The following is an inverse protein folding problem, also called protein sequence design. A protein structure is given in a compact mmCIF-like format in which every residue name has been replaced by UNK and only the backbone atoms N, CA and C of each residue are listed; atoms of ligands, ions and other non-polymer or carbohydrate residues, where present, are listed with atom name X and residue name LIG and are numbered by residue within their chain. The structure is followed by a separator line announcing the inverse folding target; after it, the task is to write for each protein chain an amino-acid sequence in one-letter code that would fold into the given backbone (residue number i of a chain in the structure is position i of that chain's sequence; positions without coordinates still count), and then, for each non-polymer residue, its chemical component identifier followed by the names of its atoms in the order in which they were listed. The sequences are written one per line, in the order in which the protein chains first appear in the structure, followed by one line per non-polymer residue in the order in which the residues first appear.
data_IF_708077301841
#
_entry.id   IF_708077301841
#
_cell.length_a   1.000
_cell.length_b   1.000
_cell.length_c   1.000
_cell.angle_alpha   90.00
_cell.angle_beta   90.00
_cell.angle_gamma   90.00
#
_symmetry.space_group_name_H-M   'P 1'
#
loop_
_entity.id
_entity.type
_entity.pdbx_description
1 polymer ?
#
# COMPACT_ATOMS: atom_id res chain seq x y z
N UNK A 1 -18.66 -7.97 -2.95
CA UNK A 1 -17.32 -7.22 -1.93
C UNK A 1 -17.53 -6.66 -0.66
N UNK A 2 -17.04 -6.90 0.66
CA UNK A 2 -17.75 -6.34 1.99
C UNK A 2 -15.87 -5.75 2.13
N UNK A 3 -16.06 -4.73 3.45
CA UNK A 3 -15.32 -3.86 3.94
C UNK A 3 -13.92 -5.15 4.14
N UNK A 4 -13.90 -6.00 4.67
CA UNK A 4 -13.55 -7.64 5.21
C UNK A 4 -12.83 -7.44 3.62
N UNK A 5 -13.38 -7.97 3.08
CA UNK A 5 -12.95 -8.17 1.17
C UNK A 5 -11.49 -7.35 1.14
N UNK A 6 -12.30 -5.73 0.76
CA UNK A 6 -10.90 -4.76 0.75
C UNK A 6 -9.93 -4.48 1.98
N UNK A 7 -10.12 -4.67 2.62
CA UNK A 7 -8.72 -4.62 3.53
C UNK A 7 -8.20 -6.25 3.51
N UNK A 8 -8.73 -7.32 3.46
CA UNK A 8 -7.37 -8.14 3.17
C UNK A 8 -7.03 -7.95 1.39
N UNK A 9 -7.51 -7.51 0.84
CA UNK A 9 -6.80 -6.96 -0.49
C UNK A 9 -5.79 -6.04 -0.49
N UNK A 10 -6.18 -4.98 0.57
CA UNK A 10 -5.14 -3.79 0.46
C UNK A 10 -3.60 -5.00 1.43
N UNK A 11 -4.19 -6.01 2.66
CA UNK A 11 -3.07 -6.44 3.34
C UNK A 11 -2.24 -7.36 2.53
N UNK A 12 -3.02 -8.45 1.32
CA UNK A 12 -2.03 -9.01 0.45
C UNK A 12 -1.64 -8.35 -0.84
N UNK A 13 -1.39 -7.21 -0.79
CA UNK A 13 -0.76 -6.12 -1.99
C UNK A 13 -0.16 -6.01 -1.51
N UNK A 14 0.17 -5.21 -0.15
CA UNK A 14 1.18 -4.51 0.31
C UNK A 14 2.29 -5.79 0.82
N UNK A 15 1.75 -6.93 1.14
CA UNK A 15 2.64 -8.04 1.54
C UNK A 15 3.37 -8.75 -0.03
N UNK A 16 2.66 -8.16 -1.06
CA UNK A 16 2.87 -8.67 -2.59
C UNK A 16 4.43 -7.62 -2.68
N UNK A 17 4.23 -7.15 -2.96
CA UNK A 17 4.89 -5.16 -3.03
C UNK A 17 5.97 -5.26 -2.11
N UNK A 18 6.18 -5.58 -0.45
CA UNK A 18 7.30 -6.00 -0.04
C UNK A 18 8.00 -7.69 -0.73
N UNK A 19 7.16 -8.19 -0.52
CA UNK A 19 8.23 -9.38 -1.19
C UNK A 19 9.08 -9.19 -3.00
N UNK A 20 7.89 -8.26 -3.73
CA UNK A 20 8.88 -7.91 -4.85
C UNK A 20 10.45 -6.69 -4.77
N UNK A 21 9.90 -6.21 -2.99
CA UNK A 21 11.24 -5.29 -2.61
C UNK A 21 12.04 -6.45 -2.60
N UNK A 22 11.89 -7.12 -1.81
CA UNK A 22 13.19 -8.39 -1.57
C UNK A 22 13.64 -8.87 -2.22
N UNK A 23 12.87 -9.17 -3.13
CA UNK A 23 13.64 -10.01 -4.88
C UNK A 23 14.09 -8.98 -6.03
N UNK A 24 14.05 -7.60 -5.46
CA UNK A 24 13.98 -6.65 -6.15
C UNK A 24 15.99 -6.70 -6.44
N UNK A 25 16.53 -6.75 -5.38
CA UNK A 25 18.10 -6.70 -5.91
C UNK A 25 18.73 -7.95 -6.67
N UNK A 26 18.03 -8.87 -6.61
CA UNK A 26 18.59 -9.81 -7.25
C UNK A 26 18.53 -9.51 -8.65
N UNK A 27 17.33 -8.75 -9.39
CA UNK A 27 17.28 -8.09 -10.61
C UNK A 27 18.19 -6.98 -10.74
N UNK A 28 19.01 -6.65 -10.09
CA UNK A 28 19.36 -5.54 -10.10
C UNK A 28 20.84 -5.22 -11.69
N UNK A 29 21.13 -6.49 -11.70
CA UNK A 29 22.06 -6.99 -13.19
C UNK A 29 21.19 -6.52 -14.68
N UNK A 30 19.89 -7.46 -14.33
CA UNK A 30 18.97 -7.05 -15.69
C UNK A 30 18.21 -5.18 -15.94
N UNK A 31 18.07 -5.06 -14.43
CA UNK A 31 17.23 -3.54 -14.53
C UNK A 31 18.02 -2.55 -14.69
N UNK A 32 19.37 -2.51 -14.29
CA UNK A 32 20.30 -1.28 -14.04
C UNK A 32 19.89 -0.57 -12.36
N UNK A 33 20.65 0.32 -11.67
CA UNK A 33 20.82 0.49 -10.60
C UNK A 33 19.55 1.66 -10.77
N UNK A 34 19.43 3.04 -11.63
CA UNK A 34 18.32 3.63 -11.64
C UNK A 34 16.71 3.16 -11.64
N UNK A 35 16.51 2.14 -12.35
CA UNK A 35 15.41 1.45 -12.35
C UNK A 35 15.43 0.62 -11.07
N UNK A 36 16.11 -0.19 -10.50
CA UNK A 36 15.86 -0.47 -9.24
C UNK A 36 15.57 0.29 -7.79
N UNK A 37 16.18 1.65 -7.90
CA UNK A 37 15.84 2.77 -7.05
C UNK A 37 14.49 3.19 -7.15
N UNK A 38 14.35 3.52 -8.17
CA UNK A 38 12.91 4.25 -8.84
C UNK A 38 11.77 2.78 -8.21
N UNK A 39 11.93 2.22 -8.66
CA UNK A 39 11.02 0.65 -8.49
C UNK A 39 10.76 0.52 -7.05
N UNK A 40 11.95 1.06 -6.01
CA UNK A 40 12.03 0.46 -4.65
C UNK A 40 11.74 1.81 -3.78
N UNK A 41 11.34 2.61 -4.37
CA UNK A 41 10.91 4.18 -4.13
C UNK A 41 9.45 4.11 -3.84
N UNK A 42 9.16 3.73 -4.94
CA UNK A 42 7.78 3.82 -5.48
C UNK A 42 7.05 2.68 -4.88
N UNK A 43 7.63 1.42 -4.79
CA UNK A 43 6.94 0.51 -3.70
C UNK A 43 6.60 1.11 -2.72
N UNK A 44 7.85 1.96 -1.71
CA UNK A 44 7.54 2.01 -0.63
C UNK A 44 6.91 3.08 -0.54
N UNK A 45 6.96 3.86 -1.50
CA UNK A 45 5.52 5.04 -1.22
C UNK A 45 4.26 4.92 -1.48
N UNK A 46 3.82 3.09 -2.00
CA UNK A 46 2.84 3.14 -2.32
C UNK A 46 2.01 1.95 -1.40
N UNK A 47 3.28 1.52 -0.44
CA UNK A 47 2.71 0.96 0.86
C UNK A 47 2.43 1.37 1.86
N UNK A 48 2.87 3.26 1.81
CA UNK A 48 2.87 3.93 2.83
C UNK A 48 1.33 4.54 2.18
N UNK A 49 0.63 4.68 1.43
CA UNK A 49 -0.45 5.19 0.14
C UNK A 49 -1.77 3.96 1.11
N UNK A 50 -1.01 2.97 0.86
CA UNK A 50 -2.07 1.25 1.23
C UNK A 50 -2.40 1.45 3.12
N UNK A 51 -1.36 1.60 3.58
CA UNK A 51 -1.28 2.03 4.95
C UNK A 51 -2.02 3.41 5.55
N UNK A 52 -2.47 4.14 4.86
CA UNK A 52 -3.18 5.50 5.50
C UNK A 52 -4.77 5.11 4.76
N UNK A 53 -4.83 4.28 3.60
CA UNK A 53 -6.21 3.82 2.98
C UNK A 53 -6.91 2.65 4.33
N UNK A 54 -6.13 2.11 4.59
CA UNK A 54 -6.50 0.68 5.66
C UNK A 54 -6.97 1.22 7.04
N UNK A 55 -6.06 2.83 7.31
CA UNK A 55 -6.33 3.55 8.45
C UNK A 55 -7.65 4.19 8.51
N UNK A 56 -7.63 4.40 7.37
CA UNK A 56 -8.79 5.65 7.37
C UNK A 56 -9.76 4.33 6.85
N UNK A 57 -10.04 3.61 6.68
CA UNK A 57 -11.15 2.18 6.36
C UNK A 57 -11.30 2.07 7.65
N UNK A 58 -11.01 1.80 8.42
CA UNK A 58 -10.38 0.96 10.04
C UNK A 58 -11.37 2.09 11.01
N UNK A 59 -11.17 3.74 10.94
CA UNK A 59 -11.84 4.55 11.96
C UNK A 59 -13.00 4.31 11.13
N UNK A 60 -14.01 4.14 12.50
CA UNK A 60 -15.41 4.69 12.50
C UNK A 60 -15.66 5.64 11.72
N UNK A 61 -16.23 5.98 11.03
CA UNK A 61 -16.92 7.09 10.29
C UNK A 61 -16.79 8.31 11.80
N UNK A 62 -16.35 8.66 11.81
CA UNK A 62 -16.84 10.64 12.38
C UNK A 62 -17.55 11.15 11.03
N UNK A 63 -18.44 10.18 10.85
CA UNK A 63 -19.58 11.64 9.98
C UNK A 63 -19.82 12.62 11.35
N UNK A 64 -19.09 13.71 11.27
CA UNK A 64 -19.64 15.16 12.23
C UNK A 64 -20.46 15.05 11.80
N UNK A 65 -21.87 14.63 12.72
CA UNK A 65 -23.67 15.37 12.57
C UNK A 65 -23.28 16.31 12.34
N UNK A 66 -22.63 17.40 11.49
CA UNK A 66 -22.66 18.54 12.27
C UNK A 66 -24.02 19.41 10.90
N UNK A 67 -25.02 18.63 10.68
CA UNK A 67 -26.72 18.90 10.71
C UNK A 67 -27.20 18.75 11.49
N UNK A 68 -27.05 18.75 12.85
CA UNK A 68 -27.80 19.05 13.53
C UNK A 68 -28.41 20.55 13.80
N UNK A 69 -29.69 20.57 13.73
CA UNK A 69 -30.60 22.10 13.41
C UNK A 69 -30.86 22.65 11.91
#
# INVERSE_FOLDING_TARGET
MTLEDGLNLIENYKKALQKFLDTLPEQSVQLGSEMVKTLTMNSKNEIANLDAIEKALKKPAKYESGLSE
#
